data_IF_509496807257
#
_entry.id   IF_509496807257
#
_cell.length_a   1.000
_cell.length_b   1.000
_cell.length_c   1.000
_cell.angle_alpha   90.00
_cell.angle_beta   90.00
_cell.angle_gamma   90.00
#
_symmetry.space_group_name_H-M   'P 1'
#
loop_
_entity.id
_entity.type
_entity.pdbx_description
1 polymer ?
#
# COMPACT_ATOMS: atom_id res chain seq x y z
N UNK A 1 7.50 -26.29 -15.05
CA UNK A 1 8.46 -25.28 -15.69
C UNK A 1 8.35 -24.42 -14.27
N UNK A 2 9.42 -24.45 -13.81
CA UNK A 2 9.68 -23.18 -12.51
C UNK A 2 10.34 -22.07 -13.73
N UNK A 3 9.36 -21.33 -13.67
CA UNK A 3 10.20 -19.91 -14.21
C UNK A 3 11.60 -19.48 -13.60
N UNK A 4 12.50 -19.45 -14.46
CA UNK A 4 14.01 -19.04 -13.93
C UNK A 4 13.99 -17.61 -13.76
N UNK A 5 12.83 -17.09 -14.28
CA UNK A 5 12.53 -15.28 -13.51
C UNK A 5 12.39 -14.85 -12.61
N UNK A 6 13.53 -14.67 -12.00
CA UNK A 6 13.09 -14.30 -10.82
C UNK A 6 12.21 -12.44 -10.50
N UNK A 7 11.11 -13.31 -10.00
CA UNK A 7 10.21 -11.66 -9.87
C UNK A 7 10.94 -11.06 -8.44
N UNK A 8 11.55 -10.25 -8.79
CA UNK A 8 12.28 -9.17 -8.49
C UNK A 8 10.93 -8.60 -7.24
N UNK A 9 10.71 -8.69 -6.27
CA UNK A 9 9.62 -7.96 -4.72
C UNK A 9 9.34 -6.98 -5.45
N UNK A 10 9.36 -5.82 -6.56
CA UNK A 10 9.19 -4.42 -7.03
C UNK A 10 7.81 -4.25 -6.56
N UNK A 11 6.98 -5.21 -6.81
CA UNK A 11 5.46 -5.01 -6.30
C UNK A 11 4.94 -5.35 -4.50
N UNK A 12 6.13 -5.82 -3.86
CA UNK A 12 5.95 -6.00 -2.61
C UNK A 12 6.38 -4.23 -2.06
N UNK A 13 7.30 -3.75 -2.72
CA UNK A 13 8.34 -2.36 -2.22
C UNK A 13 7.17 -1.63 -2.30
N UNK A 14 6.22 -1.65 -3.86
CA UNK A 14 5.01 -0.34 -4.17
C UNK A 14 4.18 -0.99 -2.96
N UNK A 15 3.46 -2.33 -2.54
CA UNK A 15 2.28 -2.37 -1.31
C UNK A 15 3.25 -1.52 -0.30
N UNK A 16 4.88 -1.88 0.37
CA UNK A 16 5.37 -0.62 1.38
C UNK A 16 5.41 0.61 0.96
N UNK A 17 5.37 1.22 0.19
CA UNK A 17 4.95 2.82 -0.38
C UNK A 17 3.69 3.04 -0.46
N UNK A 18 2.45 2.28 -0.67
CA UNK A 18 1.13 2.17 -0.28
C UNK A 18 1.23 2.31 1.53
N UNK A 19 1.72 1.74 2.45
CA UNK A 19 1.62 1.25 3.45
C UNK A 19 2.00 3.20 3.80
N UNK A 20 3.59 3.53 3.37
CA UNK A 20 3.66 5.29 4.14
C UNK A 20 2.45 5.80 3.62
N UNK A 21 2.18 5.95 2.58
CA UNK A 21 0.76 7.09 2.01
C UNK A 21 0.12 6.59 2.58
N UNK A 22 -0.56 5.65 3.17
CA UNK A 22 -1.87 5.55 4.23
C UNK A 22 -1.40 6.24 5.48
N UNK A 23 0.01 5.96 5.82
CA UNK A 23 0.05 6.76 7.63
C UNK A 23 0.32 7.87 7.50
N UNK A 24 1.02 8.47 5.70
CA UNK A 24 0.89 10.24 5.75
C UNK A 24 0.15 10.79 5.51
N UNK A 25 -0.38 10.38 4.50
CA UNK A 25 -1.76 11.07 3.80
C UNK A 25 -2.61 10.38 3.73
N UNK A 26 -3.31 9.81 4.87
CA UNK A 26 -5.11 9.14 4.89
C UNK A 26 -6.02 10.12 4.19
N UNK A 27 -5.91 11.09 3.86
CA UNK A 27 -7.05 12.05 3.12
C UNK A 27 -6.51 12.61 2.47
N UNK A 28 -5.38 12.18 1.77
CA UNK A 28 -5.04 12.64 0.14
C UNK A 28 -6.23 11.88 -1.03
N UNK A 29 -6.41 12.51 -1.62
CA UNK A 29 -7.22 11.46 -2.54
C UNK A 29 -6.46 11.10 -3.91
N UNK A 30 -7.60 10.19 -4.42
CA UNK A 30 -6.53 9.05 -5.23
C UNK A 30 -7.50 9.21 -6.05
N UNK A 31 -7.60 9.50 -7.39
CA UNK A 31 -7.61 9.78 -8.77
C UNK A 31 -8.12 8.59 -9.31
N UNK A 32 -9.61 7.74 -9.16
CA UNK A 32 -9.59 6.23 -9.62
C UNK A 32 -10.98 6.33 -11.11
N UNK A 33 -10.47 5.41 -12.26
CA UNK A 33 -11.08 5.71 -12.74
C UNK A 33 -12.29 4.20 -11.91
N UNK A 34 -13.43 3.90 -12.51
CA UNK A 34 -14.42 2.93 -12.34
C UNK A 34 -14.66 3.10 -13.52
N UNK A 35 -15.03 1.57 -13.44
CA UNK A 35 -16.07 1.37 -14.45
C UNK A 35 -17.14 -0.01 -13.99
N UNK A 36 -18.08 0.12 -14.23
CA UNK A 36 -19.26 -0.78 -13.72
C UNK A 36 -20.05 -0.93 -15.06
N UNK A 37 -19.49 -1.76 -15.90
CA UNK A 37 -20.20 -2.07 -16.91
C UNK A 37 -20.75 -1.45 -18.57
N UNK A 38 -21.17 0.18 -18.32
CA UNK A 38 -21.59 0.43 -18.97
C UNK A 38 -21.54 2.25 -18.42
N UNK A 39 -20.80 1.82 -17.14
CA UNK A 39 -20.63 3.80 -16.30
C UNK A 39 -19.06 3.53 -16.28
N UNK A 40 -18.62 4.62 -16.63
CA UNK A 40 -17.27 4.71 -17.09
C UNK A 40 -17.29 6.52 -15.74
N UNK A 41 -16.41 6.40 -14.97
CA UNK A 41 -16.53 7.44 -14.36
C UNK A 41 -15.19 7.44 -13.76
N UNK A 42 -14.41 9.10 -13.63
CA UNK A 42 -13.05 9.26 -12.77
C UNK A 42 -13.59 9.97 -11.11
N UNK A 43 -13.33 9.12 -10.56
CA UNK A 43 -13.45 9.95 -8.77
C UNK A 43 -12.59 9.86 -7.94
N UNK A 44 -12.71 10.59 -7.01
CA UNK A 44 -11.40 10.76 -6.23
C UNK A 44 -12.34 10.34 -4.73
N UNK A 45 -10.92 9.28 -4.30
CA UNK A 45 -11.48 8.30 -3.22
C UNK A 45 -10.46 8.64 -2.44
N UNK A 46 -10.75 8.71 -1.19
CA UNK A 46 -9.60 9.31 0.26
C UNK A 46 -8.59 7.95 -0.14
N UNK A 47 -6.93 7.91 0.43
CA UNK A 47 -5.98 7.10 0.30
C UNK A 47 -6.52 6.04 1.33
N UNK A 48 -6.91 6.32 2.30
CA UNK A 48 -6.89 5.62 3.45
C UNK A 48 -8.53 4.14 2.91
N UNK A 49 -10.11 4.72 2.25
CA UNK A 49 -10.52 3.87 1.44
C UNK A 49 -9.81 2.76 0.93
N UNK A 50 -8.90 3.63 -0.47
CA UNK A 50 -8.37 2.96 -1.72
C UNK A 50 -7.46 2.26 -0.87
N UNK A 51 -6.79 2.27 -0.46
CA UNK A 51 -5.64 1.39 -0.12
C UNK A 51 -5.79 -0.22 0.87
N UNK A 52 -6.93 0.44 1.51
CA UNK A 52 -6.98 -0.41 3.02
C UNK A 52 -8.10 -1.72 1.94
N UNK A 53 -8.91 -1.25 1.09
CA UNK A 53 -9.93 -1.96 -0.07
C UNK A 53 -8.96 -2.88 -0.26
N UNK A 54 -8.10 -2.12 -0.87
CA UNK A 54 -7.17 -2.98 -1.95
C UNK A 54 -5.56 -3.73 -1.17
N UNK A 55 -5.67 -3.96 0.23
CA UNK A 55 -4.81 -4.45 1.08
C UNK A 55 -6.09 -5.78 1.51
N UNK A 56 -6.70 -5.45 2.14
CA UNK A 56 -8.18 -6.40 2.32
C UNK A 56 -8.25 -7.62 1.18
N UNK A 57 -8.57 -6.67 -0.40
CA UNK A 57 -8.20 -8.24 -1.18
C UNK A 57 -6.91 -9.54 -1.25
N UNK A 58 -5.83 -8.38 -0.91
CA UNK A 58 -4.40 -9.10 -0.64
C UNK A 58 -5.05 -10.17 0.03
N UNK A 59 -5.15 -10.08 1.45
CA UNK A 59 -5.43 -10.46 2.53
C UNK A 59 -6.42 -12.30 2.08
N UNK A 60 -7.62 -11.61 1.68
CA UNK A 60 -8.64 -12.44 0.95
C UNK A 60 -7.90 -13.52 -0.31
N UNK A 61 -7.48 -13.07 -0.70
CA UNK A 61 -7.01 -13.24 -2.01
C UNK A 61 -5.71 -14.50 -1.94
N UNK A 62 -5.29 -14.09 -0.80
CA UNK A 62 -4.02 -14.80 -0.14
C UNK A 62 -4.58 -16.10 0.31
N UNK A 63 -5.38 -15.73 1.03
CA UNK A 63 -6.14 -16.85 1.75
C UNK A 63 -7.41 -17.87 0.78
N UNK A 64 -7.88 -17.44 -0.38
CA UNK A 64 -8.28 -18.41 -1.00
C UNK A 64 -7.33 -19.29 -1.63
N UNK A 65 -6.43 -18.56 -1.99
CA UNK A 65 -4.95 -19.23 -3.12
C UNK A 65 -4.36 -20.32 -2.42
N UNK A 66 -4.33 -20.68 -0.84
CA UNK A 66 -3.24 -21.36 0.04
C UNK A 66 -3.55 -22.73 -0.76
N UNK A 67 -5.13 -23.34 -0.58
CA UNK A 67 -4.68 -24.53 -1.30
C UNK A 67 -3.59 -24.93 -2.36
N UNK A 68 -4.10 -24.29 -3.56
CA UNK A 68 -3.73 -24.34 -4.48
C UNK A 68 -2.06 -23.58 -4.46
N UNK A 69 -1.32 -23.15 -3.18
CA UNK A 69 -0.18 -22.59 -3.58
C UNK A 69 0.86 -23.16 -4.04
N UNK A 70 0.78 -24.95 -3.54
CA UNK A 70 2.00 -25.58 -3.98
C UNK A 70 1.75 -26.59 -5.79
N UNK A 71 0.80 -25.59 -6.23
CA UNK A 71 0.70 -25.74 -7.56
C UNK A 71 0.81 -24.84 -8.41
N UNK A 72 0.78 -23.66 -8.06
CA UNK A 72 0.75 -22.64 -8.63
C UNK A 72 1.95 -21.95 -9.31
N UNK A 73 1.95 -21.98 -10.65
CA UNK A 73 3.39 -21.81 -11.72
C UNK A 73 2.87 -20.94 -11.81
N UNK A 74 3.03 -19.57 -11.60
CA UNK A 74 2.71 -18.72 -11.91
C UNK A 74 1.28 -18.08 -11.31
N UNK A 75 1.52 -16.67 -11.20
CA UNK A 75 0.19 -16.23 -10.19
C UNK A 75 0.25 -14.80 -9.30
N UNK A 76 -0.31 -13.88 -9.00
CA UNK A 76 0.11 -12.58 -7.79
C UNK A 76 0.19 -13.05 -6.39
N UNK A 77 1.65 -12.90 -6.23
CA UNK A 77 1.96 -13.04 -5.45
C UNK A 77 1.78 -12.44 -3.85
N UNK A 78 0.15 -12.57 -3.26
CA UNK A 78 -0.13 -12.00 -2.50
C UNK A 78 0.43 -11.72 -1.05
N UNK A 79 1.35 -12.58 -0.39
CA UNK A 79 2.17 -12.77 0.41
C UNK A 79 3.23 -12.28 0.54
N UNK A 80 3.76 -11.84 -0.65
CA UNK A 80 4.92 -10.46 -1.06
C UNK A 80 4.48 -9.32 -0.63
N UNK A 81 3.00 -8.85 -1.71
CA UNK A 81 2.03 -7.81 -1.21
C UNK A 81 2.04 -7.30 0.14
N UNK A 82 1.41 -8.53 1.07
CA UNK A 82 1.14 -8.32 2.64
C UNK A 82 2.54 -7.87 3.35
N UNK A 83 3.70 -8.86 3.20
CA UNK A 83 4.63 -8.95 3.63
C UNK A 83 5.50 -7.54 3.62
N UNK A 84 5.59 -6.59 2.18
CA UNK A 84 6.00 -5.55 1.91
C UNK A 84 5.07 -4.44 2.24
N UNK A 85 3.66 -4.31 2.30
CA UNK A 85 2.53 -3.92 3.28
C UNK A 85 3.20 -3.43 4.62
N UNK A 86 2.96 -4.53 5.08
CA UNK A 86 3.85 -4.46 7.02
C UNK A 86 4.96 -4.19 7.21
N UNK A 87 5.85 -4.60 6.25
CA UNK A 87 7.54 -3.86 6.51
C UNK A 87 7.50 -2.40 6.20
N UNK A 88 6.99 -2.13 5.06
CA UNK A 88 6.74 -0.18 4.84
C UNK A 88 5.63 0.31 6.32
N UNK A 89 4.48 -0.15 6.85
CA UNK A 89 4.26 0.00 8.06
C UNK A 89 4.94 0.35 9.12
N UNK A 90 5.94 -0.66 9.38
CA UNK A 90 7.09 -0.72 10.26
C UNK A 90 8.21 0.77 10.42
N UNK A 91 8.45 0.83 9.02
CA UNK A 91 9.54 1.65 8.62
C UNK A 91 8.81 2.91 8.33
N UNK A 92 8.05 3.39 8.32
CA UNK A 92 7.49 4.29 8.41
C UNK A 92 7.44 4.98 10.04
N UNK A 93 6.76 3.76 10.90
CA UNK A 93 6.76 4.20 12.07
C UNK A 93 7.83 4.60 12.96
N UNK A 94 9.20 3.52 12.60
CA UNK A 94 10.64 3.66 13.23
C UNK A 94 11.18 5.00 12.56
N UNK A 95 10.94 5.53 11.03
CA UNK A 95 11.55 6.49 10.72
C UNK A 95 10.78 8.15 10.62
N UNK A 96 9.46 8.27 11.14
CA UNK A 96 8.61 9.13 10.47
C UNK A 96 9.36 10.12 11.99
N UNK A 97 10.25 11.27 11.60
CA UNK A 97 10.71 12.15 12.59
C UNK A 97 9.34 13.04 12.93
N UNK A 98 9.16 12.73 14.44
CA UNK A 98 7.87 13.54 15.34
C UNK A 98 8.98 14.87 14.39
N UNK A 99 8.15 15.45 13.79
CA UNK A 99 8.07 17.26 13.59
C UNK A 99 8.41 17.85 15.09
N UNK A 100 9.31 17.90 15.75
CA UNK A 100 9.78 19.21 16.68
C UNK A 100 8.67 20.23 16.28
N UNK A 101 7.61 20.32 16.71
CA UNK A 101 7.16 21.67 16.42
C UNK A 101 8.36 22.96 16.69
N UNK A 102 9.24 22.89 15.97
CA UNK A 102 9.92 24.78 16.15
C UNK A 102 8.64 25.97 16.39
N UNK A 103 8.63 26.11 17.28
CA UNK A 103 8.24 27.31 17.55
C UNK A 103 8.75 27.61 19.23
N UNK A 104 9.45 28.71 19.17
CA UNK A 104 9.95 29.76 20.09
C UNK A 104 11.24 30.38 19.86
N UNK A 105 11.32 30.57 18.76
CA UNK A 105 12.54 31.98 19.06
C UNK A 105 12.07 33.15 18.39
N UNK A 106 11.05 33.29 17.25
CA UNK A 106 10.81 34.23 16.09
C UNK A 106 9.86 35.38 17.53
N UNK A 107 9.62 35.24 18.86
CA UNK A 107 8.61 36.33 19.76
C UNK A 107 9.87 37.26 20.89
N UNK A 108 10.92 37.47 20.05
CA UNK A 108 11.85 38.73 20.85
C UNK A 108 11.61 39.87 19.93
N UNK A 109 10.76 40.74 20.90
CA UNK A 109 11.22 42.08 20.58
C UNK A 109 12.35 42.92 21.01
N UNK A 110 13.33 42.78 20.37
CA UNK A 110 14.46 43.57 20.55
C UNK A 110 15.39 43.97 19.14
#
# INVERSE_FOLDING_TARGET
TVSTIPNIGASGAIAGVMAAYLLMYPRAKILTLIIIIIFVDIIQIPAFIFILFWFALQLVSGLIALPSAHMATGGVAYFAHIGGFATGLLLVWVFKEKRRAEYTDEYLPW
#
